data_IF_938958053350
#
_entry.id   IF_938958053350
#
_cell.length_a   1.000
_cell.length_b   1.000
_cell.length_c   1.000
_cell.angle_alpha   90.00
_cell.angle_beta   90.00
_cell.angle_gamma   90.00
#
_symmetry.space_group_name_H-M   'P 1'
#
loop_
_entity.id
_entity.type
_entity.pdbx_description
1 polymer ?
#
# COMPACT_ATOMS: atom_id res chain seq x y z
N UNK A 1 -35.83 5.86 14.39
CA UNK A 1 -34.63 6.23 15.18
C UNK A 1 -34.00 4.56 15.79
N UNK A 2 -34.72 3.49 16.54
CA UNK A 2 -34.48 2.65 16.82
C UNK A 2 -33.73 1.85 16.15
N UNK A 3 -33.68 1.46 15.11
CA UNK A 3 -32.58 0.83 14.18
C UNK A 3 -31.29 1.64 13.87
N UNK A 4 -31.05 3.05 13.89
CA UNK A 4 -29.76 3.97 14.27
C UNK A 4 -29.19 3.16 15.56
N UNK A 5 -29.79 3.57 16.52
CA UNK A 5 -29.48 3.06 17.75
C UNK A 5 -28.89 1.60 18.13
N UNK A 6 -29.39 0.73 17.12
CA UNK A 6 -28.97 -0.66 17.25
C UNK A 6 -27.62 -0.60 16.58
N UNK A 7 -27.55 -0.16 15.71
CA UNK A 7 -26.27 -0.13 14.92
C UNK A 7 -25.32 0.31 15.71
N UNK A 8 -25.51 2.03 16.20
CA UNK A 8 -24.95 2.41 16.98
C UNK A 8 -24.31 1.95 18.43
N UNK A 9 -25.26 1.10 18.99
CA UNK A 9 -24.90 0.31 20.54
C UNK A 9 -23.79 -1.05 19.99
N UNK A 10 -24.35 -1.36 18.46
CA UNK A 10 -23.48 -2.22 18.04
C UNK A 10 -21.82 -2.27 18.01
N UNK A 11 -22.11 -1.08 17.18
CA UNK A 11 -20.65 -0.26 16.97
C UNK A 11 -19.79 0.32 18.12
N UNK A 12 -20.86 0.94 19.04
CA UNK A 12 -20.02 0.97 20.45
C UNK A 12 -19.40 -0.40 21.00
N UNK A 13 -20.17 -1.41 20.78
CA UNK A 13 -19.59 -2.75 21.66
C UNK A 13 -18.39 -3.57 21.10
N UNK A 14 -18.69 -2.96 19.58
CA UNK A 14 -17.67 -4.02 18.61
C UNK A 14 -16.31 -2.94 19.08
N UNK A 15 -16.54 -1.42 18.74
CA UNK A 15 -15.62 -0.34 19.22
C UNK A 15 -14.84 -0.33 20.68
N UNK A 16 -15.33 -1.06 21.76
CA UNK A 16 -15.11 -0.94 22.88
C UNK A 16 -14.57 -2.18 23.17
N UNK A 17 -14.89 -3.64 22.58
CA UNK A 17 -14.88 -5.01 23.16
C UNK A 17 -13.40 -5.38 21.80
N UNK A 18 -12.93 -4.81 20.66
CA UNK A 18 -12.37 -5.22 19.72
C UNK A 18 -10.85 -4.28 19.30
N UNK A 19 -11.53 -2.93 19.77
CA UNK A 19 -10.31 -2.25 18.81
C UNK A 19 -9.50 -1.50 20.47
N UNK A 20 -10.31 -1.29 21.26
CA UNK A 20 -9.79 -0.54 22.67
C UNK A 20 -8.64 -1.73 23.41
N UNK A 21 -9.27 -3.06 23.06
CA UNK A 21 -8.58 -3.78 24.00
C UNK A 21 -7.22 -4.32 23.78
N UNK A 22 -6.69 -4.12 22.63
CA UNK A 22 -5.45 -4.12 22.00
C UNK A 22 -4.71 -2.86 21.53
N UNK A 23 -3.96 -2.58 22.60
CA UNK A 23 -2.76 -1.43 22.64
C UNK A 23 -2.27 -1.05 21.13
N UNK A 24 -1.79 -2.21 20.42
CA UNK A 24 -1.61 -2.24 18.91
C UNK A 24 -2.57 -1.14 17.81
N UNK A 25 -4.29 -1.58 18.06
CA UNK A 25 -5.13 -0.93 17.22
C UNK A 25 -5.36 0.41 18.30
N UNK A 26 -5.04 0.74 19.31
CA UNK A 26 -4.90 2.24 19.93
C UNK A 26 -3.70 2.61 19.51
N UNK A 27 -2.86 2.35 19.07
CA UNK A 27 -1.67 3.17 18.33
C UNK A 27 -1.78 3.39 17.17
N UNK A 28 -2.65 2.79 16.31
CA UNK A 28 -2.70 2.99 14.94
C UNK A 28 -4.26 4.42 14.99
N UNK A 29 -4.93 3.97 16.06
CA UNK A 29 -6.22 5.07 16.12
C UNK A 29 -5.66 6.51 16.41
N UNK A 30 -4.86 6.10 17.21
CA UNK A 30 -4.17 7.52 17.77
C UNK A 30 -3.19 7.97 16.31
N UNK A 31 -2.30 6.89 16.00
CA UNK A 31 -1.32 7.65 14.29
C UNK A 31 -2.61 8.46 13.57
N UNK A 32 -4.01 7.75 13.44
CA UNK A 32 -4.73 8.41 12.08
C UNK A 32 -5.53 9.45 12.74
N UNK A 33 -5.78 9.70 14.14
CA UNK A 33 -5.83 10.64 14.55
C UNK A 33 -5.21 12.18 14.78
N UNK A 34 -4.23 11.69 15.21
CA UNK A 34 -2.77 12.34 15.17
C UNK A 34 -2.70 13.27 13.50
N UNK A 35 -2.79 12.13 12.51
CA UNK A 35 -2.42 12.61 10.95
C UNK A 35 -3.57 13.45 10.60
N UNK A 36 -4.72 13.13 11.08
CA UNK A 36 -6.31 14.32 11.00
C UNK A 36 -5.78 15.57 11.63
N UNK A 37 -5.32 15.60 12.83
CA UNK A 37 -5.05 17.37 13.80
C UNK A 37 -3.96 17.73 13.21
N UNK A 38 -3.10 17.37 12.57
CA UNK A 38 -1.67 17.91 12.23
C UNK A 38 -1.92 19.53 11.54
N UNK A 39 -2.87 19.22 10.71
CA UNK A 39 -2.91 20.96 9.46
C UNK A 39 -3.39 21.60 10.67
N UNK A 40 -3.89 21.18 11.28
CA UNK A 40 -4.73 22.40 12.36
C UNK A 40 -3.28 23.21 13.12
N UNK A 41 -2.35 22.32 13.54
CA UNK A 41 -1.54 22.49 13.93
C UNK A 41 -0.44 23.65 13.40
N UNK A 42 0.10 22.83 12.21
CA UNK A 42 1.10 23.33 11.28
C UNK A 42 0.52 23.55 9.73
N UNK A 43 0.82 24.50 9.26
CA UNK A 43 0.81 24.97 8.13
C UNK A 43 1.59 25.15 7.02
N UNK A 44 2.77 24.82 7.35
CA UNK A 44 4.29 24.52 6.62
C UNK A 44 3.93 24.06 5.57
N UNK A 45 3.98 24.56 4.50
CA UNK A 45 4.09 23.58 2.93
C UNK A 45 4.57 22.64 2.63
N UNK A 46 5.90 22.67 3.14
CA UNK A 46 6.99 21.66 3.52
C UNK A 46 6.37 20.13 3.87
N UNK A 47 5.98 20.18 4.88
CA UNK A 47 5.73 18.80 6.08
C UNK A 47 4.46 18.87 5.51
N UNK A 48 3.23 19.83 5.15
CA UNK A 48 2.46 18.72 4.44
C UNK A 48 2.59 18.43 2.95
N UNK A 49 3.52 18.97 2.50
CA UNK A 49 4.20 18.37 1.11
C UNK A 49 4.87 16.64 1.34
N UNK A 50 5.22 16.56 1.96
CA UNK A 50 5.82 15.04 2.62
C UNK A 50 5.05 13.87 2.51
N UNK A 51 3.78 14.44 3.98
CA UNK A 51 2.72 13.95 4.28
C UNK A 51 1.65 13.48 3.37
N UNK A 52 1.29 14.44 2.05
CA UNK A 52 0.66 14.16 1.50
C UNK A 52 1.46 12.95 0.59
N UNK A 53 2.54 13.14 0.12
CA UNK A 53 3.34 12.21 -0.86
C UNK A 53 3.49 11.06 -0.21
N UNK A 54 3.64 10.96 1.24
CA UNK A 54 3.61 9.47 1.98
C UNK A 54 2.17 8.97 2.23
N UNK A 55 1.14 9.92 2.08
CA UNK A 55 -0.44 9.20 1.85
C UNK A 55 -0.51 8.07 0.73
N UNK A 56 0.35 8.85 -0.42
CA UNK A 56 -0.20 8.24 -1.87
C UNK A 56 0.70 7.64 -1.57
N UNK A 57 1.82 7.29 -1.25
CA UNK A 57 2.90 5.72 -1.17
C UNK A 57 2.24 4.66 -0.17
N UNK A 58 1.45 4.99 0.75
CA UNK A 58 1.44 4.46 1.69
C UNK A 58 0.54 3.48 1.00
N UNK A 59 -0.73 4.06 0.28
CA UNK A 59 -1.66 3.47 -0.58
C UNK A 59 -0.54 2.38 -1.63
N UNK A 60 0.63 2.54 -2.28
CA UNK A 60 0.96 1.95 -3.22
C UNK A 60 2.05 0.93 -2.59
N UNK A 61 2.41 0.67 -1.05
CA UNK A 61 3.00 -0.03 -0.22
C UNK A 61 1.87 -0.87 0.51
N UNK A 62 0.54 -0.22 0.53
CA UNK A 62 0.17 -1.42 1.11
C UNK A 62 -0.77 -2.34 -0.13
N UNK A 63 -0.69 -1.87 -1.50
CA UNK A 63 -1.24 -2.50 -2.60
C UNK A 63 -0.11 -3.65 -2.98
N UNK A 64 0.74 -3.33 -2.95
CA UNK A 64 1.85 -4.23 -3.14
C UNK A 64 1.89 -5.64 -1.92
N UNK A 65 1.37 -5.10 -0.84
CA UNK A 65 1.42 -6.43 0.09
C UNK A 65 0.07 -6.90 0.04
N UNK A 66 -1.00 -6.36 -0.52
CA UNK A 66 -2.27 -7.24 -0.72
C UNK A 66 -1.81 -8.08 -1.99
N UNK A 67 -0.67 -7.76 -2.80
CA UNK A 67 -0.60 -9.24 -3.73
C UNK A 67 0.48 -9.87 -3.55
N UNK A 68 1.62 -9.77 -3.00
CA UNK A 68 2.59 -10.35 -2.80
C UNK A 68 2.59 -10.70 -1.30
N UNK A 69 2.18 -9.91 -0.29
CA UNK A 69 2.11 -10.59 1.48
C UNK A 69 1.11 -11.08 1.30
N UNK A 70 0.30 -11.46 0.69
CA UNK A 70 -1.31 -12.33 1.26
C UNK A 70 -1.40 -13.33 -0.28
N UNK A 71 -0.81 -13.61 -1.05
CA UNK A 71 -0.79 -14.12 -2.19
C UNK A 71 0.19 -15.32 -1.90
N UNK A 72 1.61 -14.21 -1.94
CA UNK A 72 2.79 -14.83 -1.96
C UNK A 72 3.92 -14.72 -3.70
N UNK A 73 2.60 -14.36 -4.22
CA UNK A 73 3.22 -13.77 -5.70
C UNK A 73 4.02 -12.83 -5.59
N UNK A 74 5.39 -12.81 -5.65
CA UNK A 74 6.29 -11.60 -5.66
C UNK A 74 6.37 -10.94 -7.08
N UNK A 75 6.25 -10.00 -7.07
CA UNK A 75 6.04 -8.64 -7.91
C UNK A 75 7.01 -7.73 -8.00
N UNK A 76 7.95 -8.03 -8.58
CA UNK A 76 8.91 -6.56 -8.71
C UNK A 76 8.70 -5.38 -9.83
N UNK A 77 7.48 -5.61 -10.70
CA UNK A 77 7.37 -5.14 -11.41
C UNK A 77 5.69 -3.79 -10.60
N UNK A 78 5.80 -3.69 -9.77
CA UNK A 78 5.10 -3.15 -9.14
C UNK A 78 4.69 -1.76 -9.75
N UNK A 79 5.83 -0.73 -10.23
CA UNK A 79 5.84 0.56 -10.46
C UNK A 79 5.25 0.35 -12.45
N UNK A 80 4.98 -0.77 -12.79
CA UNK A 80 4.14 -0.77 -14.20
C UNK A 80 2.64 -0.14 -13.64
N UNK A 81 1.83 -0.65 -12.72
CA UNK A 81 0.50 -0.24 -12.17
C UNK A 81 0.47 0.96 -12.07
N UNK A 82 1.41 1.61 -11.28
CA UNK A 82 1.77 3.01 -10.62
C UNK A 82 1.78 3.90 -12.12
N UNK A 83 2.52 3.39 -12.63
CA UNK A 83 3.48 4.69 -14.30
C UNK A 83 2.27 4.66 -15.33
N UNK A 84 1.32 3.05 -15.47
CA UNK A 84 0.08 3.34 -16.22
C UNK A 84 -0.85 4.13 -16.01
N UNK A 85 -1.05 4.04 -15.06
CA UNK A 85 -2.18 5.12 -14.40
C UNK A 85 -2.02 6.49 -14.06
N UNK A 86 -0.93 6.94 -13.92
CA UNK A 86 0.05 8.15 -14.11
C UNK A 86 -0.54 8.58 -15.40
N UNK A 87 0.00 7.73 -16.31
CA UNK A 87 0.27 8.25 -17.62
C UNK A 87 -1.39 8.44 -18.57
N UNK A 88 -2.09 7.49 -18.37
CA UNK A 88 -3.18 7.37 -18.34
C UNK A 88 -3.90 8.51 -17.86
N UNK A 89 -3.95 8.90 -16.78
CA UNK A 89 -4.43 10.33 -16.06
C UNK A 89 -4.47 11.32 -16.64
N UNK A 90 -2.76 11.50 -16.75
CA UNK A 90 -2.07 12.74 -17.78
C UNK A 90 -2.45 12.90 -18.70
N UNK A 91 -2.78 11.66 -19.86
CA UNK A 91 -3.53 11.88 -21.32
C UNK A 91 -4.84 12.47 -21.34
N UNK A 92 -5.78 11.27 -20.21
CA UNK A 92 -7.22 12.11 -20.27
C UNK A 92 -7.25 13.58 -19.69
N UNK A 93 -6.48 13.97 -19.41
CA UNK A 93 -6.53 15.20 -18.33
C UNK A 93 -6.26 16.11 -19.14
N UNK A 94 -5.27 16.25 -20.17
CA UNK A 94 -4.58 16.99 -21.11
C UNK A 94 -4.70 16.61 -23.07
N UNK A 95 -5.70 15.79 -22.74
CA UNK A 95 -6.45 16.13 -24.05
C UNK A 95 -7.76 15.79 -23.94
N UNK A 96 -8.03 14.66 -23.38
CA UNK A 96 -9.66 14.68 -23.08
C UNK A 96 -10.48 15.76 -21.91
N UNK A 97 -9.42 16.61 -21.33
CA UNK A 97 -9.50 17.92 -20.29
C UNK A 97 -10.78 16.98 -18.77
N UNK A 98 -10.48 15.88 -19.16
CA UNK A 98 -11.12 15.07 -17.99
C UNK A 98 -11.13 16.05 -16.49
N UNK A 99 -11.34 16.14 -15.53
CA UNK A 99 -10.82 16.46 -14.61
C UNK A 99 -10.28 14.98 -13.68
N UNK A 100 -9.54 15.86 -12.62
CA UNK A 100 -8.58 15.23 -11.95
C UNK A 100 -9.33 13.96 -11.26
N UNK A 101 -10.70 13.78 -10.58
CA UNK A 101 -11.30 12.96 -10.13
C UNK A 101 -12.15 12.23 -11.24
N UNK A 102 -12.00 12.28 -12.45
CA UNK A 102 -12.63 11.55 -13.43
C UNK A 102 -11.58 10.20 -13.76
N UNK A 103 -10.43 11.15 -14.02
CA UNK A 103 -8.98 10.76 -14.73
C UNK A 103 -8.25 9.99 -13.57
N UNK A 104 -8.34 10.11 -12.61
CA UNK A 104 -7.62 9.09 -11.01
C UNK A 104 -8.36 7.74 -11.35
N UNK A 105 -9.53 7.58 -11.13
CA UNK A 105 -10.02 6.46 -11.55
C UNK A 105 -10.38 5.73 -13.01
N UNK A 106 -10.41 6.08 -14.04
CA UNK A 106 -10.15 5.50 -14.77
C UNK A 106 -8.62 4.99 -15.60
N UNK A 107 -7.64 6.05 -14.78
CA UNK A 107 -5.96 5.20 -15.18
C UNK A 107 -5.87 4.51 -13.93
N UNK A 108 -6.41 4.03 -13.12
CA UNK A 108 -7.28 2.74 -12.10
C UNK A 108 -7.31 1.59 -12.61
N UNK A 109 -8.56 1.98 -13.70
CA UNK A 109 -9.36 0.95 -14.43
C UNK A 109 -7.97 0.52 -15.13
N UNK A 110 -7.36 1.40 -16.12
CA UNK A 110 -6.44 0.83 -17.18
C UNK A 110 -4.81 0.22 -16.28
N UNK A 111 -4.83 0.64 -15.24
CA UNK A 111 -3.79 -0.31 -14.36
C UNK A 111 -4.35 -1.35 -14.30
N UNK A 112 -5.48 -1.79 -13.75
CA UNK A 112 -6.00 -3.16 -14.11
C UNK A 112 -5.81 -3.91 -14.55
N UNK A 113 -6.44 -3.03 -16.25
CA UNK A 113 -6.72 -4.02 -17.63
C UNK A 113 -5.18 -4.31 -17.95
N UNK A 114 -3.98 -3.43 -17.86
CA UNK A 114 -2.52 -4.00 -17.90
C UNK A 114 -2.33 -4.90 -16.98
N UNK A 115 -2.79 -5.08 -15.37
CA UNK A 115 -2.55 -6.21 -14.58
C UNK A 115 -3.14 -7.90 -15.11
N UNK A 116 -4.15 -7.27 -16.28
CA UNK A 116 -5.00 -8.16 -16.72
C UNK A 116 -4.32 -9.00 -17.71
N UNK A 117 -3.18 -8.16 -18.39
CA UNK A 117 -2.65 -8.58 -19.63
C UNK A 117 -1.30 -9.11 -19.16
N UNK A 118 -0.44 -8.53 -17.83
CA UNK A 118 0.32 -8.77 -17.72
C UNK A 118 0.25 -10.49 -16.85
N UNK A 119 -0.86 -10.09 -16.09
CA UNK A 119 -1.08 -11.26 -15.09
C UNK A 119 -1.47 -12.39 -15.77
N UNK A 120 -1.89 -12.91 -16.45
CA UNK A 120 -2.52 -13.75 -17.27
C UNK A 120 -1.32 -14.39 -17.87
N UNK A 121 -0.03 -14.32 -18.08
CA UNK A 121 1.15 -14.65 -18.71
C UNK A 121 1.91 -15.23 -17.15
N UNK A 122 2.12 -14.20 -16.56
CA UNK A 122 2.55 -14.36 -15.11
C UNK A 122 2.14 -15.40 -14.31
N UNK A 123 1.03 -15.73 -14.19
CA UNK A 123 0.39 -16.89 -13.40
C UNK A 123 0.66 -18.64 -13.60
N UNK A 124 1.98 -18.46 -15.26
CA UNK A 124 2.57 -19.81 -15.41
C UNK A 124 2.94 -19.95 -14.55
N UNK A 125 3.98 -18.56 -14.21
CA UNK A 125 5.43 -18.79 -13.46
C UNK A 125 5.33 -18.84 -12.09
N UNK A 126 6.29 -19.37 -11.54
CA UNK A 126 6.23 -19.56 -10.17
C UNK A 126 7.63 -19.11 -9.31
N UNK A 127 7.32 -18.47 -8.10
CA UNK A 127 9.19 -18.11 -7.26
C UNK A 127 9.49 -17.16 -8.10
N UNK A 128 10.67 -17.13 -8.29
CA UNK A 128 12.14 -15.90 -8.85
C UNK A 128 11.37 -15.81 -10.23
N UNK A 129 11.08 -16.93 -11.04
CA UNK A 129 10.77 -16.28 -12.73
C UNK A 129 9.62 -15.62 -12.70
N UNK A 130 8.62 -15.69 -11.74
CA UNK A 130 7.31 -14.68 -11.54
C UNK A 130 8.12 -13.36 -11.31
N UNK A 131 9.03 -13.11 -10.53
CA UNK A 131 9.16 -12.12 -9.76
C UNK A 131 10.48 -11.29 -11.00
N UNK A 132 11.13 -11.82 -11.68
CA UNK A 132 11.99 -11.80 -12.85
C UNK A 132 11.17 -11.00 -13.83
N UNK A 133 10.17 -11.89 -14.26
CA UNK A 133 8.98 -11.47 -15.18
C UNK A 133 8.67 -10.37 -15.41
N UNK A 134 7.90 -10.10 -14.13
CA UNK A 134 7.01 -8.95 -13.24
C UNK A 134 8.11 -7.87 -13.63
N UNK A 135 9.82 -7.95 -13.24
CA UNK A 135 10.12 -7.02 -13.30
C UNK A 135 10.49 -6.22 -14.36
N UNK A 136 10.43 -6.85 -15.84
CA UNK A 136 10.38 -6.80 -17.24
C UNK A 136 9.51 -6.17 -17.81
N UNK A 137 8.73 -5.95 -17.49
CA UNK A 137 7.36 -4.80 -17.69
C UNK A 137 7.20 -3.91 -17.54
N UNK A 138 8.05 -3.03 -16.63
CA UNK A 138 7.79 -1.54 -16.24
C UNK A 138 9.24 -1.17 -17.29
N UNK A 139 9.88 -1.75 -17.68
CA UNK A 139 11.13 -1.64 -18.04
C UNK A 139 10.31 -1.67 -19.74
N UNK A 140 10.41 -2.60 -20.13
CA UNK A 140 9.10 -2.51 -21.56
C UNK A 140 8.57 -1.05 -22.16
N UNK A 141 8.05 -0.98 -20.95
CA UNK A 141 7.06 0.39 -20.77
C UNK A 141 7.62 1.50 -21.07
N UNK A 142 8.56 1.59 -19.73
CA UNK A 142 9.35 2.60 -20.23
C UNK A 142 10.34 3.04 -21.51
N UNK A 143 10.56 1.63 -21.98
CA UNK A 143 11.40 1.79 -23.65
C UNK A 143 10.08 2.58 -24.77
N UNK A 144 8.69 2.16 -24.34
CA UNK A 144 7.67 2.56 -25.20
C UNK A 144 7.93 4.25 -25.31
N UNK A 145 7.51 4.69 -23.40
CA UNK A 145 7.55 6.08 -23.25
C UNK A 145 8.55 6.73 -24.32
N UNK A 146 9.89 6.21 -23.89
CA UNK A 146 10.56 7.05 -25.23
C UNK A 146 10.69 6.54 -26.18
N UNK A 147 10.24 5.41 -27.02
CA UNK A 147 10.18 5.57 -27.91
C UNK A 147 8.86 6.56 -28.95
N UNK A 148 7.75 6.76 -27.99
CA UNK A 148 7.15 7.52 -28.45
C UNK A 148 6.68 9.25 -28.01
N UNK A 149 7.55 9.68 -27.99
CA UNK A 149 8.17 11.19 -26.99
C UNK A 149 6.67 12.28 -27.66
N UNK A 150 6.42 11.80 -28.70
CA UNK A 150 5.08 12.84 -29.36
C UNK A 150 3.71 12.58 -28.43
N UNK A 151 3.43 11.63 -27.81
CA UNK A 151 1.97 11.22 -26.97
C UNK A 151 2.43 11.28 -25.10
N UNK A 152 4.29 10.97 -25.13
CA UNK A 152 4.04 10.59 -23.73
C UNK A 152 4.99 11.80 -23.21
N UNK A 153 5.56 12.66 -23.88
CA UNK A 153 6.44 13.65 -23.58
C UNK A 153 8.12 12.87 -23.48
N UNK A 154 8.35 11.63 -23.75
CA UNK A 154 9.49 11.43 -23.62
C UNK A 154 10.67 11.33 -22.57
N UNK A 155 11.60 11.60 -22.42
CA UNK A 155 12.44 12.43 -21.17
C UNK A 155 12.04 13.17 -20.07
N UNK A 156 10.96 14.09 -20.64
CA UNK A 156 10.35 15.00 -19.93
C UNK A 156 9.08 14.59 -19.14
N UNK A 157 8.72 13.74 -20.07
CA UNK A 157 7.38 13.35 -19.35
C UNK A 157 6.11 14.18 -19.74
N UNK A 158 4.93 14.11 -19.08
CA UNK A 158 3.67 14.80 -19.65
C UNK A 158 3.97 16.04 -18.24
N UNK A 159 3.83 17.41 -18.51
CA UNK A 159 3.81 18.55 -17.22
C UNK A 159 2.30 19.20 -17.71
N UNK A 160 2.01 20.43 -16.43
CA UNK A 160 0.94 20.71 -16.74
C UNK A 160 -0.33 20.22 -16.34
N UNK A 161 -0.33 19.37 -15.51
CA UNK A 161 -1.73 18.41 -15.28
C UNK A 161 -2.46 19.64 -13.97
N UNK A 162 -3.64 18.89 -14.36
CA UNK A 162 -4.62 20.17 -13.33
C UNK A 162 -4.19 19.64 -12.15
N UNK A 163 -4.44 20.30 -10.98
CA UNK A 163 -4.67 20.24 -9.65
C UNK A 163 -5.54 19.58 -9.12
N UNK A 164 -5.34 18.90 -7.90
CA UNK A 164 -6.33 17.72 -7.38
C UNK A 164 -7.61 18.86 -6.85
N UNK A 165 -6.97 20.11 -6.20
CA UNK A 165 -7.98 21.07 -5.50
C UNK A 165 -7.25 22.63 -5.34
N UNK A 166 -7.64 23.53 -4.60
CA UNK A 166 -7.52 24.91 -4.81
C UNK A 166 -6.69 25.24 -3.99
N UNK A 167 -6.51 23.94 -2.78
CA UNK A 167 -5.26 24.29 -1.56
C UNK A 167 -4.61 23.27 -0.99
N UNK A 168 -3.41 23.42 -0.43
CA UNK A 168 -2.87 22.69 -0.31
C UNK A 168 -3.46 22.04 0.93
N UNK A 169 -4.10 22.35 1.86
CA UNK A 169 -4.79 21.81 2.95
C UNK A 169 -5.58 20.73 2.62
N UNK A 170 -6.98 21.04 1.42
CA UNK A 170 -7.66 20.61 1.33
C UNK A 170 -6.77 18.98 0.10
N UNK A 171 -5.98 19.39 -0.66
CA UNK A 171 -5.01 18.11 -0.86
C UNK A 171 -4.66 17.24 0.14
N UNK A 172 -3.84 17.59 1.14
CA UNK A 172 -4.06 16.76 2.32
C UNK A 172 -5.49 16.30 2.85
N UNK A 173 -6.05 16.63 3.34
CA UNK A 173 -7.30 16.44 3.74
C UNK A 173 -7.80 14.81 2.67
N UNK A 174 -8.01 14.98 1.38
CA UNK A 174 -8.04 14.42 0.63
C UNK A 174 -7.23 12.99 0.02
N UNK A 175 -6.04 13.75 0.09
CA UNK A 175 -5.31 12.38 0.32
C UNK A 175 -5.16 11.47 1.35
N UNK A 176 -4.96 12.24 2.70
CA UNK A 176 -5.36 11.13 3.88
C UNK A 176 -6.50 10.43 4.19
N UNK A 177 -7.82 11.71 3.92
CA UNK A 177 -8.86 10.43 3.53
C UNK A 177 -9.35 9.23 2.42
N UNK A 178 -8.31 9.60 1.35
CA UNK A 178 -8.48 8.51 0.71
C UNK A 178 -7.36 6.88 0.89
N UNK A 179 -6.55 7.49 1.60
CA UNK A 179 -5.79 6.62 1.82
C UNK A 179 -6.13 5.92 2.74
N UNK A 180 -6.68 6.44 4.08
CA UNK A 180 -7.57 5.72 5.43
C UNK A 180 -8.50 4.77 4.68
N UNK A 181 -9.74 5.46 3.42
CA UNK A 181 -10.45 4.71 3.06
C UNK A 181 -10.02 3.03 2.25
N UNK A 182 -9.51 3.41 1.89
CA UNK A 182 -8.51 2.13 0.59
C UNK A 182 -7.75 1.60 1.47
N UNK A 183 -7.28 1.60 2.65
CA UNK A 183 -6.61 0.86 2.99
C UNK A 183 -7.24 -0.05 4.38
N UNK A 184 -8.40 0.65 4.59
CA UNK A 184 -9.39 -0.11 5.40
C UNK A 184 -9.95 -0.59 4.39
N UNK A 185 -10.24 -0.36 3.19
CA UNK A 185 -11.24 -1.59 2.00
C UNK A 185 -10.30 -2.55 2.02
N UNK A 186 -8.70 -1.95 1.79
CA UNK A 186 -8.10 -3.49 1.71
C UNK A 186 -7.60 -4.72 2.57
N UNK A 187 -7.78 -3.54 4.00
CA UNK A 187 -7.93 -4.75 5.32
C UNK A 187 -9.11 -5.58 5.73
N UNK A 188 -10.13 -4.72 5.01
CA UNK A 188 -11.77 -5.51 4.78
C UNK A 188 -11.24 -7.05 3.63
N UNK A 189 -10.62 -6.57 2.97
CA UNK A 189 -10.81 -7.64 1.66
C UNK A 189 -9.93 -8.67 2.18
N UNK A 190 -8.79 -8.49 2.84
CA UNK A 190 -8.38 -9.08 3.81
C UNK A 190 -8.81 -10.06 4.75
N UNK A 191 -9.69 -9.42 5.94
CA UNK A 191 -10.19 -10.00 6.57
C UNK A 191 -11.39 -11.50 6.25
N UNK A 192 -11.63 -11.10 4.30
CA UNK A 192 -13.12 -11.57 4.24
C UNK A 192 -12.58 -12.94 3.58
N UNK A 193 -13.56 -13.81 3.30
CA UNK A 193 -13.17 -15.44 2.71
C UNK A 193 -12.58 -15.20 1.20
N UNK A 194 -12.03 -13.81 0.82
CA UNK A 194 -11.15 -13.64 0.06
C UNK A 194 -9.92 -13.86 0.63
N UNK A 195 -9.42 -13.41 1.44
CA UNK A 195 -8.52 -13.12 2.01
C UNK A 195 -7.43 -14.12 2.71
N UNK A 196 -8.83 -15.25 3.78
CA UNK A 196 -8.83 -16.31 3.90
C UNK A 196 -8.16 -17.65 2.44
N UNK A 197 -8.50 -17.35 1.28
CA UNK A 197 -8.23 -17.99 0.25
C UNK A 197 -6.96 -17.60 -0.46
N UNK A 198 -6.39 -16.14 -0.12
CA UNK A 198 -5.52 -15.66 -0.44
C UNK A 198 -4.12 -16.46 1.04
N UNK A 199 -4.22 -16.02 1.33
CA UNK A 199 -3.41 -17.06 2.68
C UNK A 199 -3.67 -18.78 2.35
N UNK A 200 -4.64 -19.20 2.44
CA UNK A 200 -4.18 -20.68 2.03
C UNK A 200 -3.72 -20.78 0.07
N UNK A 201 -3.26 -20.26 -0.80
CA UNK A 201 -2.75 -20.08 -1.50
C UNK A 201 -1.00 -19.59 -1.62
N UNK A 202 -1.04 -18.92 -0.30
CA UNK A 202 0.18 -18.46 0.32
C UNK A 202 1.01 -19.43 0.97
N UNK A 203 0.57 -20.24 1.75
CA UNK A 203 1.20 -20.99 2.07
C UNK A 203 1.32 -22.46 1.29
N UNK A 204 0.29 -23.25 0.41
CA UNK A 204 0.31 -24.25 -0.10
C UNK A 204 -0.12 -23.88 -1.59
N UNK A 205 -0.14 -23.58 -2.87
CA UNK A 205 -0.88 -23.78 -3.72
C UNK A 205 -1.63 -25.13 -3.92
N UNK A 206 -0.55 -25.92 -3.71
CA UNK A 206 -1.43 -27.40 -4.31
C UNK A 206 -2.39 -28.06 -3.33
N UNK A 207 -2.42 -27.91 -2.53
CA UNK A 207 -2.79 -28.24 -1.00
C UNK A 207 -4.90 -27.40 -1.41
N UNK A 208 -4.15 -26.02 -1.54
CA UNK A 208 -5.48 -24.87 -2.22
C UNK A 208 -6.16 -25.83 -3.06
N UNK A 209 -5.25 -26.27 -3.92
CA UNK A 209 -5.75 -26.90 -5.58
C UNK A 209 -7.05 -27.90 -5.31
N UNK A 210 -5.81 -28.61 -4.33
CA UNK A 210 -6.83 -30.35 -4.02
C UNK A 210 -8.32 -30.23 -3.22
N UNK A 211 -8.27 -28.93 -2.63
CA UNK A 211 -9.09 -28.83 -1.90
C UNK A 211 -9.88 -28.10 -2.68
N UNK A 212 -10.16 -28.09 -3.98
CA UNK A 212 -11.03 -27.42 -5.18
C UNK A 212 -10.71 -25.95 -5.18
N UNK A 213 -9.87 -25.56 -4.62
CA UNK A 213 -9.74 -23.93 -5.22
C UNK A 213 -9.27 -23.59 -6.06
N UNK A 214 -10.05 -22.70 -7.18
CA UNK A 214 -9.16 -22.02 -8.33
C UNK A 214 -8.45 -21.13 -7.68
N UNK A 215 -7.10 -21.67 -8.09
CA UNK A 215 -5.56 -20.42 -7.29
C UNK A 215 -5.40 -19.70 -8.48
N UNK A 216 -5.70 -19.93 -10.10
CA UNK A 216 -5.61 -19.12 -10.71
C UNK A 216 -6.44 -17.69 -10.70
N UNK A 217 -7.74 -18.06 -10.95
CA UNK A 217 -9.08 -16.96 -10.41
C UNK A 217 -8.70 -16.15 -9.33
N UNK A 218 -8.14 -16.72 -8.12
CA UNK A 218 -7.64 -15.77 -7.20
C UNK A 218 -6.40 -14.95 -7.17
N UNK A 219 -4.95 -15.22 -8.04
CA UNK A 219 -4.52 -14.77 -7.99
C UNK A 219 -4.36 -13.77 -9.35
N UNK A 220 -5.27 -13.94 -9.94
CA UNK A 220 -5.79 -12.99 -10.76
C UNK A 220 -6.04 -12.28 -10.29
N UNK A 221 -7.79 -12.33 -9.44
CA UNK A 221 -7.96 -10.95 -8.34
C UNK A 221 -7.30 -10.44 -7.67
N UNK A 222 -6.21 -10.83 -6.93
CA UNK A 222 -5.14 -10.03 -6.31
C UNK A 222 -4.66 -9.09 -7.40
N UNK A 223 -3.77 -9.88 -8.42
CA UNK A 223 -3.41 -8.86 -9.41
C UNK A 223 -4.14 -7.87 -9.92
N UNK A 224 -5.36 -7.95 -10.11
CA UNK A 224 -6.35 -6.88 -10.49
C UNK A 224 -6.52 -6.04 -9.26
N UNK A 225 -7.02 -5.96 -7.73
CA UNK A 225 -7.08 -5.20 -6.87
C UNK A 225 -6.03 -4.62 -6.79
N UNK A 226 -4.85 -5.36 -6.30
CA UNK A 226 -3.26 -4.52 -6.23
C UNK A 226 -2.81 -3.53 -7.24
N UNK A 227 -3.19 -3.73 -8.65
CA UNK A 227 -3.52 -3.02 -9.61
C UNK A 227 -4.17 -1.71 -9.32
N UNK A 228 -5.35 -2.42 -9.28
CA UNK A 228 -6.37 -1.00 -9.12
C UNK A 228 -6.12 0.20 -8.07
N UNK A 229 -5.56 -0.14 -6.84
CA UNK A 229 -5.04 0.54 -5.79
C UNK A 229 -4.19 1.51 -6.28
N UNK A 230 -2.67 0.63 -6.69
CA UNK A 230 -1.55 0.82 -6.90
C UNK A 230 -1.71 2.09 -8.42
N UNK A 231 -2.73 2.06 -9.25
CA UNK A 231 -3.33 2.82 -9.89
C UNK A 231 -4.00 4.16 -9.57
N UNK A 232 -4.51 4.21 -8.38
CA UNK A 232 -5.53 5.33 -7.72
C UNK A 232 -3.87 6.13 -7.31
N UNK A 233 -2.86 5.28 -6.73
CA UNK A 233 -1.61 5.85 -6.05
C UNK A 233 -1.12 6.74 -6.92
N UNK A 234 -0.26 5.95 -8.11
CA UNK A 234 -0.11 6.53 -9.83
C UNK A 234 -0.96 7.89 -10.10
N UNK A 235 -2.66 8.05 -9.96
CA UNK A 235 -2.94 8.93 -10.59
C UNK A 235 -3.20 9.97 -9.40
N UNK A 236 -3.57 9.86 -8.67
CA UNK A 236 -3.23 11.00 -7.27
C UNK A 236 -1.79 11.63 -7.65
N UNK A 237 -0.57 11.01 -6.90
CA UNK A 237 1.04 11.28 -7.56
C UNK A 237 0.54 12.20 -8.54
N UNK A 238 0.55 11.48 -9.91
CA UNK A 238 0.18 12.36 -11.51
C UNK A 238 -0.36 13.92 -10.92
N UNK A 239 -1.02 14.29 -10.68
CA UNK A 239 -1.80 15.29 -10.41
C UNK A 239 -1.84 16.12 -9.13
N UNK A 240 -1.26 16.05 -8.03
CA UNK A 240 -0.17 15.77 -6.71
C UNK A 240 0.81 16.94 -7.32
N UNK A 241 2.06 16.40 -8.48
CA UNK A 241 3.37 16.79 -8.52
C UNK A 241 2.89 17.24 -10.17
N UNK A 242 1.91 16.87 -10.80
CA UNK A 242 1.31 18.21 -11.94
C UNK A 242 2.39 17.61 -12.98
N UNK A 243 2.78 16.34 -12.94
CA UNK A 243 3.44 15.58 -13.98
C UNK A 243 3.37 14.25 -13.66
N UNK A 244 3.26 13.66 -14.71
CA UNK A 244 3.62 12.22 -14.75
C UNK A 244 4.70 11.44 -15.74
N UNK A 245 5.95 11.17 -15.37
CA UNK A 245 7.01 10.95 -16.29
C UNK A 245 7.56 9.47 -16.26
N UNK A 246 8.79 9.09 -17.26
CA UNK A 246 9.68 7.94 -16.68
C UNK A 246 10.17 7.33 -15.44
N UNK A 247 10.53 8.28 -14.57
CA UNK A 247 10.75 8.16 -13.03
C UNK A 247 9.76 7.16 -11.92
N UNK A 248 8.36 7.68 -12.53
CA UNK A 248 7.41 6.84 -12.33
C UNK A 248 7.14 5.51 -13.22
N UNK A 249 7.80 4.54 -13.98
CA UNK A 249 8.07 3.47 -14.33
C UNK A 249 9.45 2.77 -14.18
N UNK A 250 10.09 3.23 -13.82
CA UNK A 250 11.78 2.65 -13.12
C UNK A 250 11.30 1.96 -11.90
N UNK A 251 12.74 1.34 -12.00
CA UNK A 251 12.79 0.02 -11.34
C UNK A 251 13.13 0.17 -9.96
N UNK A 252 13.84 1.27 -9.79
CA UNK A 252 13.52 1.93 -8.27
C UNK A 252 12.78 2.06 -7.65
N UNK A 253 11.51 2.58 -8.31
CA UNK A 253 10.45 3.05 -7.46
C UNK A 253 9.42 1.64 -7.17
N UNK A 254 9.73 0.40 -7.92
CA UNK A 254 9.38 -1.13 -7.62
C UNK A 254 10.03 -1.46 -6.36
N UNK A 255 11.44 -0.79 -6.27
CA UNK A 255 11.79 -1.74 -5.29
C UNK A 255 11.64 -1.01 -3.86
N UNK A 256 11.19 0.51 -4.07
CA UNK A 256 11.73 1.02 -2.66
C UNK A 256 9.73 0.82 -2.50
N UNK A 257 9.00 0.72 -2.73
CA UNK A 257 7.89 -0.54 -2.33
C UNK A 257 7.90 -1.41 -1.60
N UNK A 258 9.43 -2.22 -2.32
CA UNK A 258 9.03 -4.01 -1.60
C UNK A 258 9.63 -3.40 -0.46
N UNK A 259 10.49 -2.16 -0.25
CA UNK A 259 11.91 -2.29 0.81
C UNK A 259 10.46 -1.68 2.12
N UNK A 260 9.47 -0.94 1.50
CA UNK A 260 8.98 -0.33 2.56
C UNK A 260 7.92 -1.19 3.06
N UNK A 261 7.41 -2.15 2.07
CA UNK A 261 6.34 -3.41 2.81
C UNK A 261 6.77 -4.45 3.76
N UNK A 262 8.60 -4.95 3.35
CA UNK A 262 9.09 -6.02 3.66
C UNK A 262 9.41 -5.26 5.51
N UNK A 263 10.28 -3.70 5.31
CA UNK A 263 10.76 -3.00 6.61
C UNK A 263 9.44 -3.01 7.63
N UNK A 264 7.77 -2.73 7.15
CA UNK A 264 6.71 -2.74 7.82
C UNK A 264 6.33 -3.99 8.14
N UNK A 265 6.44 -5.08 7.62
CA UNK A 265 6.20 -6.03 7.76
C UNK A 265 4.58 -6.51 7.06
N UNK A 266 5.18 -7.69 6.35
CA UNK A 266 4.54 -8.53 5.53
C UNK A 266 3.33 -9.11 5.52
N UNK A 267 2.16 -9.09 5.25
CA UNK A 267 0.94 -9.99 5.26
C UNK A 267 0.17 -8.88 6.44
N UNK A 268 0.67 -7.70 6.22
CA UNK A 268 -0.23 -6.31 7.37
C UNK A 268 -0.20 -5.53 6.69
N UNK A 269 -1.68 -5.18 6.06
CA UNK A 269 -1.47 -3.67 4.97
C UNK A 269 -1.48 -2.49 6.03
N UNK A 270 -1.66 -2.89 7.36
CA UNK A 270 -1.31 -1.29 8.21
C UNK A 270 0.48 -1.60 8.46
N UNK A 271 1.47 -2.48 8.23
CA UNK A 271 2.73 -2.45 8.21
C UNK A 271 3.56 -1.39 7.26
N UNK A 272 2.92 -1.94 5.52
CA UNK A 272 3.60 -0.70 4.69
C UNK A 272 3.22 0.60 5.04
N UNK A 273 2.28 0.78 5.61
CA UNK A 273 1.66 2.10 5.73
C UNK A 273 2.02 3.16 6.87
N UNK A 274 2.63 2.31 7.89
CA UNK A 274 3.44 2.75 8.95
C UNK A 274 4.66 2.93 8.45
N UNK A 275 5.61 1.82 7.72
CA UNK A 275 6.63 2.43 7.08
C UNK A 275 7.34 2.83 6.23
N UNK A 276 6.30 3.38 5.26
CA UNK A 276 6.29 4.82 4.39
C UNK A 276 6.39 6.10 5.35
N UNK A 277 5.49 6.11 6.78
CA UNK A 277 5.20 7.28 7.39
C UNK A 277 6.13 7.57 7.94
N UNK A 278 7.38 6.35 8.09
CA UNK A 278 8.68 6.38 9.23
C UNK A 278 9.83 6.85 7.80
N UNK A 279 9.69 6.18 6.90
CA UNK A 279 10.99 6.23 5.96
C UNK A 279 11.05 7.07 5.16
N UNK A 280 9.62 7.45 4.70
CA UNK A 280 9.32 8.77 4.04
C UNK A 280 10.48 9.52 4.16
N UNK A 281 9.70 10.55 5.38
CA UNK A 281 9.86 11.56 6.09
C UNK A 281 11.68 11.11 6.38
N UNK A 282 12.14 10.47 6.65
CA UNK A 282 13.53 9.88 6.73
C UNK A 282 14.27 9.96 5.75
N UNK A 283 13.97 9.52 4.61
CA UNK A 283 14.59 9.69 2.90
C UNK A 283 14.98 11.62 2.92
N UNK A 284 14.34 12.18 3.65
CA UNK A 284 13.68 13.43 2.91
C UNK A 284 14.69 14.08 3.92
N UNK A 285 15.13 13.87 5.41
CA UNK A 285 15.50 14.44 6.09
C UNK A 285 17.41 14.19 5.28
N UNK A 286 17.16 12.96 5.39
CA UNK A 286 18.88 12.47 4.75
C UNK A 286 18.99 13.48 3.06
N UNK A 287 18.20 14.16 2.87
CA UNK A 287 18.57 15.62 1.60
C UNK A 287 19.86 16.44 1.83
N UNK A 288 19.65 16.44 3.76
CA UNK A 288 20.91 17.64 3.68
C UNK A 288 22.49 17.04 3.40
N UNK A 289 22.85 15.68 3.23
CA UNK A 289 24.23 15.12 2.76
C UNK A 289 23.42 14.44 1.25
N UNK A 290 23.16 15.20 0.41
CA UNK A 290 22.53 14.30 -1.15
C UNK A 290 23.86 13.32 -1.57
N UNK A 291 24.89 13.40 -1.33
CA UNK A 291 26.09 11.89 -1.54
C UNK A 291 25.95 11.23 -0.67
N UNK A 292 25.53 11.13 0.62
CA UNK A 292 25.27 10.10 1.72
C UNK A 292 24.39 9.70 1.60
N UNK A 293 23.21 10.22 1.04
CA UNK A 293 21.39 9.75 1.06
C UNK A 293 21.31 8.70 1.18
N UNK A 294 21.89 7.72 -0.54
CA UNK A 294 21.45 6.44 -0.63
C UNK A 294 22.02 5.62 0.32
N UNK A 295 23.43 6.32 0.90
CA UNK A 295 24.56 5.38 1.87
C UNK A 295 23.49 5.15 3.28
N UNK A 296 23.25 6.57 3.55
CA UNK A 296 22.48 6.18 5.02
C UNK A 296 21.41 5.37 5.01
N UNK A 297 20.34 5.99 3.90
CA UNK A 297 18.82 4.67 3.69
C UNK A 297 19.54 2.88 3.72
N UNK A 298 20.07 2.75 3.01
CA UNK A 298 20.12 0.93 2.74
C UNK A 298 21.24 0.93 4.05
N UNK A 299 22.35 2.00 4.97
CA UNK A 299 22.50 1.63 6.29
C UNK A 299 21.32 1.04 7.27
N UNK A 300 19.88 2.39 7.09
CA UNK A 300 18.48 1.99 8.05
C UNK A 300 18.26 1.02 7.71
N UNK A 301 18.12 0.52 6.88
CA UNK A 301 17.20 -0.91 5.80
C UNK A 301 17.94 -1.91 6.90
N UNK A 302 19.52 -2.13 6.42
CA UNK A 302 20.12 -3.48 6.48
C UNK A 302 20.40 -3.38 8.28
N UNK A 303 20.40 -2.47 9.07
CA UNK A 303 20.09 -2.62 10.34
C UNK A 303 18.38 -2.84 10.83
N UNK A 304 17.83 -2.83 10.34
CA UNK A 304 16.42 -3.21 11.07
C UNK A 304 16.12 -4.65 10.16
N UNK A 305 16.61 -5.32 9.22
CA UNK A 305 16.17 -6.48 8.28
C UNK A 305 17.34 -7.64 9.40
N UNK A 306 18.03 -6.77 9.90
CA UNK A 306 18.66 -7.91 10.88
C UNK A 306 18.58 -7.95 12.32
N UNK A 307 17.97 -6.99 12.86
CA UNK A 307 17.88 -6.84 13.97
C UNK A 307 15.64 -7.57 14.04
N UNK A 308 15.14 -7.18 13.28
CA UNK A 308 13.63 -7.25 13.16
C UNK A 308 13.19 -8.06 11.49
N UNK A 309 13.93 -9.42 11.22
CA UNK A 309 13.65 -9.93 10.25
C UNK A 309 12.14 -9.97 10.01
N UNK A 310 11.21 -9.94 10.64
CA UNK A 310 9.62 -10.26 10.69
C UNK A 310 8.89 -8.13 10.15
N UNK A 311 9.88 -7.61 10.38
CA UNK A 311 9.45 -6.08 10.23
C UNK A 311 9.45 -5.32 11.45
N UNK A 312 9.54 -3.90 11.52
CA UNK A 312 9.15 -3.04 12.39
C UNK A 312 7.78 -3.27 13.43
N UNK A 313 6.92 -3.37 12.80
CA UNK A 313 5.04 -2.88 13.30
C UNK A 313 4.99 -4.50 13.92
N UNK A 314 5.06 -5.73 13.17
CA UNK A 314 4.42 -7.14 13.82
C UNK A 314 5.91 -7.16 14.86
N UNK A 315 6.99 -6.58 15.02
CA UNK A 315 8.04 -6.65 16.20
C UNK A 315 7.56 -6.13 17.44
N UNK A 316 7.08 -4.28 17.12
CA UNK A 316 6.95 -4.20 18.02
C UNK A 316 5.25 -4.48 18.86
N UNK A 317 4.73 -4.79 17.66
CA UNK A 317 3.12 -5.90 18.13
C UNK A 317 3.37 -6.51 19.09
N UNK A 318 4.43 -7.38 18.55
CA UNK A 318 4.65 -8.89 19.71
C UNK A 318 5.22 -8.77 20.28
N UNK A 319 6.13 -7.48 20.99
CA UNK A 319 6.65 -7.10 22.36
C UNK A 319 5.00 -6.77 23.18
N UNK A 320 4.09 -5.92 22.57
CA UNK A 320 2.94 -5.33 23.28
C UNK A 320 1.76 -6.44 23.49
N UNK A 321 2.24 -7.28 22.59
CA UNK A 321 1.15 -8.73 22.53
C UNK A 321 1.63 -9.54 22.56
N UNK A 322 0.75 -10.84 23.48
CA UNK A 322 0.81 -12.42 23.46
C UNK A 322 -0.09 -12.91 22.98
N UNK A 323 0.36 -13.66 22.12
CA UNK A 323 -0.77 -15.13 21.84
C UNK A 323 -0.85 -15.86 22.57
N UNK A 324 -2.11 -15.96 22.83
CA UNK A 324 -2.44 -17.60 23.76
C UNK A 324 -2.28 -18.92 22.71
N UNK A 325 -1.45 -19.91 23.58
CA UNK A 325 -1.31 -21.10 23.00
C UNK A 325 -2.32 -21.81 22.70
N UNK A 326 -3.10 -21.94 23.60
CA UNK A 326 -4.55 -22.72 23.47
C UNK A 326 -5.59 -22.21 22.58
N UNK A 327 -5.81 -21.23 22.38
CA UNK A 327 -6.76 -19.99 21.66
C UNK A 327 -6.37 -19.10 20.74
N UNK A 328 -5.40 -19.35 20.03
CA UNK A 328 -4.64 -17.85 19.24
C UNK A 328 -4.96 -16.82 19.43
N UNK A 329 -5.80 -16.57 20.96
CA UNK A 329 -6.98 -15.46 20.94
C UNK A 329 -5.29 -14.20 21.32
N UNK A 330 -4.67 -13.43 20.34
CA UNK A 330 -4.33 -12.21 21.38
C UNK A 330 -4.76 -11.66 22.69
N UNK A 331 -3.91 -11.74 23.09
CA UNK A 331 -3.92 -10.70 24.34
C UNK A 331 -2.57 -9.64 24.63
N UNK A 332 -3.01 -8.45 26.12
CA UNK A 332 -1.76 -8.13 26.61
C UNK A 332 -0.92 -8.78 26.87
N UNK A 333 0.42 -8.28 26.24
CA UNK A 333 1.79 -8.80 27.47
C UNK A 333 1.68 -8.97 28.72
N UNK A 334 1.00 -8.02 29.69
CA UNK A 334 1.31 -7.80 30.75
C UNK A 334 -0.64 -8.66 31.36
N UNK A 335 -0.41 -9.59 30.78
CA UNK A 335 -2.09 -10.27 31.47
C UNK A 335 -1.20 -11.81 31.37
N UNK A 336 -1.89 -11.76 32.49
CA UNK A 336 -1.68 -13.62 33.12
C UNK A 336 -2.28 -14.55 32.49
N UNK A 337 -3.49 -14.40 32.44
CA UNK A 337 -4.52 -15.24 31.84
C UNK A 337 -5.30 -14.74 30.22
N UNK A 338 -5.66 -15.50 29.55
CA UNK A 338 -6.12 -15.59 28.27
C UNK A 338 -7.71 -15.32 28.86
N UNK A 339 -7.84 -13.85 27.70
CA UNK A 339 -9.03 -13.02 27.70
C UNK A 339 -10.27 -14.07 27.21
N UNK A 340 -10.16 -15.26 26.67
CA UNK A 340 -11.22 -16.00 26.11
C UNK A 340 -11.11 -16.90 26.52
N UNK A 341 -9.97 -17.93 26.78
CA UNK A 341 -9.87 -19.42 27.52
C UNK A 341 -9.46 -19.51 29.00
N UNK A 342 -9.37 -18.75 29.22
CA UNK A 342 -8.64 -18.14 30.61
C UNK A 342 -7.30 -19.29 30.92
N UNK A 343 -6.67 -19.79 30.07
CA UNK A 343 -5.16 -20.20 30.10
C UNK A 343 -4.55 -19.50 30.72
N UNK A 344 -3.58 -19.85 31.41
CA UNK A 344 -2.36 -18.93 31.87
C UNK A 344 -1.48 -18.65 30.28
N UNK A 345 -0.69 -17.69 30.02
CA UNK A 345 0.04 -16.62 29.39
C UNK A 345 1.10 -16.69 29.84
N UNK A 346 2.32 -17.29 29.65
CA UNK A 346 3.73 -17.57 29.94
C UNK A 346 4.47 -16.03 29.74
#
# INVERSE_FOLDING_TARGET
>A
MEILGFYLRKLYTVFKGEILILPSRVVVLLFFFFLLCLPLVTQDPYLLRILILASIFAIFAASWDLLSGFTGQMNFGHALFFGVAAYTAALLNLHARVPPWGSIPLGALAAVFTGLIVGIPCLRLRGTYLALTTLAFPIILLGIVYAVPGITGGELGISGLARLSGSRITDYYITVGLMLGLCTLMWKITQSNTGLIFHAIREDELAARTAGINTTRYKLLAFCLSGFFAGISGGLYAHFMRIAGPANLEVTMSFTVVIWAIFGGVVTIYGPVGAVFILFPLLELFHFWPKLRMLMFALVILFILLYMPDGLLPWIRDKIETECPRCKVRNVATRKACRACTAQLD
#
